data_IF_031510213993
#
_entry.id   IF_031510213993
#
_cell.length_a   1.000
_cell.length_b   1.000
_cell.length_c   1.000
_cell.angle_alpha   90.00
_cell.angle_beta   90.00
_cell.angle_gamma   90.00
#
_symmetry.space_group_name_H-M   'P 1'
#
loop_
_entity.id
_entity.type
_entity.pdbx_description
1 polymer ?
#
# COMPACT_ATOMS: atom_id res chain seq x y z
N UNK A 1 11.22 -0.96 -1.56
CA UNK A 1 10.54 -0.84 -0.57
C UNK A 1 9.73 -2.46 -0.27
N UNK A 2 9.88 -2.80 1.60
CA UNK A 2 9.73 -3.96 1.35
C UNK A 2 7.72 -4.19 1.45
N UNK A 3 7.29 -5.48 1.61
CA UNK A 3 5.64 -5.21 1.62
C UNK A 3 5.46 -4.33 2.39
N UNK A 4 5.74 -4.31 3.38
CA UNK A 4 4.90 -3.53 5.31
C UNK A 4 5.15 -2.27 4.51
N UNK A 5 6.31 -2.05 4.42
CA UNK A 5 6.58 -0.35 3.87
C UNK A 5 5.95 -0.21 2.71
N UNK A 6 5.32 -0.83 1.41
CA UNK A 6 4.34 -0.44 0.53
C UNK A 6 3.23 -0.05 1.03
N UNK A 7 2.47 -1.71 2.01
CA UNK A 7 1.40 -1.18 2.67
C UNK A 7 1.43 -0.26 3.43
N UNK A 8 2.00 0.08 4.31
CA UNK A 8 2.13 1.05 5.36
C UNK A 8 1.93 2.78 4.43
N UNK A 9 2.35 2.52 3.42
CA UNK A 9 2.29 3.95 2.51
C UNK A 9 1.21 4.03 1.75
N UNK A 10 0.73 2.74 1.12
CA UNK A 10 -0.76 2.71 0.85
C UNK A 10 -1.71 3.36 1.56
N UNK A 11 -1.77 2.81 2.86
CA UNK A 11 -3.02 3.22 3.83
C UNK A 11 -2.71 4.34 4.00
N UNK A 12 -1.61 5.30 4.27
CA UNK A 12 -1.27 6.75 4.84
C UNK A 12 -1.48 7.32 3.47
N UNK A 13 -1.73 6.99 2.28
CA UNK A 13 -1.81 8.02 0.98
C UNK A 13 -3.33 7.78 0.29
N UNK A 14 -3.46 6.82 0.18
CA UNK A 14 -5.00 7.12 0.46
C UNK A 14 -6.25 7.04 1.62
N UNK A 15 -5.45 6.88 2.75
CA UNK A 15 -6.24 7.47 4.22
C UNK A 15 -6.93 6.63 4.55
N UNK A 16 -6.25 5.20 4.58
CA UNK A 16 -7.37 4.16 4.50
C UNK A 16 -7.60 3.74 6.27
N UNK A 17 -8.48 3.28 7.04
CA UNK A 17 -8.47 2.78 8.07
C UNK A 17 -8.22 1.80 8.24
N UNK A 18 -6.80 1.26 8.94
CA UNK A 18 -6.37 -0.35 9.21
C UNK A 18 -7.68 -1.00 9.21
N UNK A 19 -8.53 -0.47 10.40
CA UNK A 19 -9.63 -1.91 11.09
C UNK A 19 -10.35 -2.43 9.45
N UNK A 20 -10.96 -0.94 8.62
CA UNK A 20 -11.48 -1.68 7.64
C UNK A 20 -11.31 -2.11 6.72
N UNK A 21 -9.67 -1.94 6.39
CA UNK A 21 -9.05 -2.72 5.67
C UNK A 21 -8.78 -3.90 6.19
N UNK A 22 -8.40 -4.69 7.61
CA UNK A 22 -8.79 -5.40 8.11
C UNK A 22 -10.13 -6.80 8.13
N UNK A 23 -11.06 -5.98 8.08
CA UNK A 23 -12.43 -6.15 8.36
C UNK A 23 -12.56 -6.31 6.70
N UNK A 24 -12.23 -5.90 5.41
CA UNK A 24 -13.07 -6.37 4.05
C UNK A 24 -11.82 -7.65 3.30
N UNK A 25 -10.27 -7.61 4.06
CA UNK A 25 -9.69 -8.87 3.98
C UNK A 25 -9.93 -10.22 4.52
N UNK A 26 -10.51 -9.95 5.81
CA UNK A 26 -11.23 -11.15 6.64
C UNK A 26 -9.43 -11.40 7.41
N UNK A 27 -8.59 -10.77 8.27
CA UNK A 27 -7.47 -10.47 8.47
C UNK A 27 -8.39 -10.00 9.63
N UNK A 28 -7.40 -10.59 10.88
CA UNK A 28 -7.58 -10.11 12.31
C UNK A 28 -7.05 -8.56 12.29
N UNK A 29 -7.48 -7.14 12.87
CA UNK A 29 -7.11 -5.93 12.77
C UNK A 29 -5.52 -6.62 13.90
N UNK A 30 -5.71 -7.35 15.09
CA UNK A 30 -4.65 -6.94 15.64
C UNK A 30 -3.42 -7.78 14.98
N UNK A 31 -4.02 -8.96 14.39
CA UNK A 31 -2.44 -8.90 13.44
C UNK A 31 -1.95 -8.31 11.95
N UNK A 32 -2.93 -7.71 11.40
CA UNK A 32 -2.58 -6.41 10.82
C UNK A 32 -1.84 -5.45 11.51
N UNK A 33 -2.15 -4.63 12.57
CA UNK A 33 -1.52 -3.69 13.05
C UNK A 33 -0.39 -4.64 13.34
N UNK A 34 0.19 -5.59 13.66
CA UNK A 34 1.41 -5.96 14.35
C UNK A 34 2.16 -6.64 13.36
N UNK A 35 1.80 -6.79 11.73
CA UNK A 35 2.22 -6.60 10.53
C UNK A 35 2.81 -5.80 10.29
N UNK A 36 2.11 -4.07 10.24
CA UNK A 36 2.23 -3.20 9.86
C UNK A 36 3.28 -2.36 10.93
N UNK A 37 3.80 -3.02 11.78
CA UNK A 37 4.09 -2.14 13.40
C UNK A 37 5.77 -2.80 12.81
N UNK A 38 5.94 -3.76 12.09
CA UNK A 38 7.01 -4.99 12.25
C UNK A 38 7.16 -6.31 13.34
N UNK A 39 6.22 -6.44 14.06
CA UNK A 39 6.11 -7.15 15.09
C UNK A 39 5.72 -8.85 14.50
N UNK A 40 5.52 -9.25 13.60
CA UNK A 40 5.16 -10.02 12.89
C UNK A 40 5.50 -10.07 11.30
N UNK A 41 5.75 -11.26 10.79
CA UNK A 41 5.39 -11.18 9.07
C UNK A 41 4.33 -11.93 9.04
N UNK A 42 3.70 -11.85 7.62
CA UNK A 42 2.59 -12.27 7.09
C UNK A 42 2.98 -13.40 6.20
N UNK A 43 2.28 -14.50 6.43
CA UNK A 43 2.38 -15.55 5.61
C UNK A 43 1.86 -14.87 3.88
N UNK A 44 2.21 -15.72 3.18
CA UNK A 44 2.07 -14.95 1.57
C UNK A 44 0.57 -14.64 1.28
N UNK A 45 0.04 -16.03 1.89
CA UNK A 45 -1.70 -15.96 1.25
C UNK A 45 -2.06 -15.11 2.29
N UNK A 46 -2.14 -14.79 3.79
CA UNK A 46 -2.42 -13.33 4.38
C UNK A 46 -2.29 -12.17 3.68
N UNK A 47 -0.91 -11.68 2.92
CA UNK A 47 -0.83 -10.77 2.56
C UNK A 47 -1.46 -10.47 1.73
N UNK A 48 -1.53 -11.63 -0.09
CA UNK A 48 -2.39 -11.56 -0.54
C UNK A 48 -3.92 -10.99 -0.37
N UNK A 49 -4.58 -11.59 0.71
CA UNK A 49 -5.78 -11.30 1.16
C UNK A 49 -6.08 -9.62 1.64
N UNK A 50 -5.19 -9.25 2.37
CA UNK A 50 -5.05 -7.69 2.68
C UNK A 50 -4.98 -6.61 0.82
N UNK A 51 -3.95 -7.35 0.32
CA UNK A 51 -3.81 -6.96 -0.74
C UNK A 51 -4.85 -6.64 -1.67
N UNK A 52 -5.56 -7.79 -1.79
CA UNK A 52 -6.91 -7.50 -2.58
C UNK A 52 -7.69 -7.28 -2.31
N UNK A 53 -8.05 -6.98 -0.52
CA UNK A 53 -9.39 -6.39 -0.10
C UNK A 53 -8.70 -4.76 -0.31
N UNK A 54 -7.63 -4.41 -0.93
CA UNK A 54 -7.70 -3.13 -1.81
C UNK A 54 -8.15 -2.48 -2.85
N UNK A 55 -8.80 -1.70 -3.37
CA UNK A 55 -8.91 -0.96 -4.53
C UNK A 55 -8.50 -1.49 -5.97
N UNK A 56 -8.30 -1.28 -7.13
CA UNK A 56 -7.60 -1.44 -8.05
C UNK A 56 -6.38 -0.44 -8.21
N UNK A 57 -6.71 0.75 -7.87
CA UNK A 57 -5.94 2.32 -7.97
C UNK A 57 -4.99 2.07 -6.82
N UNK A 58 -5.32 1.42 -5.63
CA UNK A 58 -4.42 1.22 -4.36
C UNK A 58 -3.36 -0.11 -4.68
N UNK A 59 -4.12 -1.18 -5.23
CA UNK A 59 -3.11 -2.47 -5.61
C UNK A 59 -2.04 -2.13 -6.91
N UNK A 60 -2.36 -0.94 -7.59
CA UNK A 60 -1.56 -0.98 -8.51
C UNK A 60 -0.14 0.22 -7.93
N UNK A 61 -0.97 1.41 -7.16
CA UNK A 61 0.31 1.54 -6.17
C UNK A 61 1.23 0.82 -5.65
N UNK A 62 0.27 0.04 -5.09
CA UNK A 62 1.46 -1.17 -3.90
C UNK A 62 2.22 -1.98 -5.01
N UNK A 63 1.76 -2.52 -5.95
CA UNK A 63 2.50 -2.94 -7.03
C UNK A 63 3.79 -2.45 -7.24
N UNK A 64 3.58 -1.01 -7.64
CA UNK A 64 4.57 -0.05 -8.50
C UNK A 64 5.75 0.12 -7.09
N UNK A 65 5.43 0.31 -6.13
CA UNK A 65 6.36 0.20 -5.14
C UNK A 65 6.97 -0.95 -5.06
N UNK A 66 6.92 -1.90 -4.94
CA UNK A 66 7.37 -3.68 -5.30
C UNK A 66 7.99 -3.55 -5.70
N UNK A 67 8.16 -3.05 -7.12
CA UNK A 67 9.01 -3.16 -8.46
C UNK A 67 9.89 -2.03 -8.45
N UNK A 68 10.24 -1.38 -7.43
CA UNK A 68 11.44 -0.14 -7.12
C UNK A 68 10.92 0.69 -7.74
N UNK A 69 9.39 1.31 -8.12
CA UNK A 69 9.30 2.53 -8.86
C UNK A 69 9.12 3.54 -7.64
N UNK A 70 10.30 4.56 -8.03
CA UNK A 70 10.34 5.36 -6.37
C UNK A 70 9.34 6.45 -6.99
N UNK A 71 8.49 6.18 -5.67
CA UNK A 71 6.60 6.90 -5.81
C UNK A 71 6.88 8.05 -5.14
N UNK A 72 7.89 8.81 -5.01
CA UNK A 72 8.32 10.17 -3.90
C UNK A 72 6.70 10.48 -3.66
N UNK A 73 6.86 10.63 -2.48
CA UNK A 73 5.49 11.72 -2.17
C UNK A 73 5.70 13.06 -2.52
N UNK A 74 5.38 13.96 -3.47
CA UNK A 74 5.51 15.40 -4.15
C UNK A 74 4.48 15.90 -3.34
N UNK A 75 4.37 16.57 -1.91
CA UNK A 75 3.59 17.61 -1.30
C UNK A 75 3.87 18.79 -1.94
N UNK A 76 2.89 18.43 -3.07
CA UNK A 76 3.07 19.93 -3.97
C UNK A 76 1.35 20.74 -3.37
N UNK A 77 1.44 21.66 -2.69
CA UNK A 77 0.35 22.36 -1.83
C UNK A 77 0.40 22.97 -2.90
N UNK A 78 -1.27 22.64 -3.39
CA UNK A 78 -2.03 23.34 -4.15
C UNK A 78 -3.42 23.09 -3.53
N UNK A 79 -4.63 23.71 -3.44
CA UNK A 79 -5.89 23.41 -3.00
C UNK A 79 -6.28 22.43 -4.51
N UNK A 80 -6.85 21.89 -3.99
CA UNK A 80 -8.11 20.76 -4.76
C UNK A 80 -7.20 19.96 -5.39
N UNK A 81 -7.46 19.07 -5.12
CA UNK A 81 -7.07 17.51 -5.96
C UNK A 81 -5.88 16.80 -5.91
N UNK A 82 -5.57 15.65 -4.82
CA UNK A 82 -4.39 15.22 -4.91
C UNK A 82 -4.10 14.16 -6.06
N UNK A 83 -3.19 14.40 -6.66
CA UNK A 83 -2.35 14.15 -8.18
C UNK A 83 -1.63 13.49 -7.78
N UNK A 84 -1.33 11.82 -8.18
CA UNK A 84 0.14 11.09 -8.17
C UNK A 84 0.61 10.68 -9.96
N UNK A 85 2.25 11.12 -9.61
CA UNK A 85 2.86 11.13 -11.06
C UNK A 85 3.68 9.76 -10.54
N UNK A 86 3.18 8.93 -10.83
CA UNK A 86 4.77 7.75 -11.16
C UNK A 86 5.24 7.57 -12.18
N UNK A 87 6.59 7.96 -11.99
CA UNK A 87 7.46 8.00 -13.11
C UNK A 87 8.18 6.38 -13.46
N UNK A 88 7.24 5.95 -13.92
CA UNK A 88 7.92 4.37 -14.22
C UNK A 88 8.88 4.32 -15.48
N UNK A 89 10.10 3.68 -14.88
CA UNK A 89 10.89 3.47 -15.91
C UNK A 89 10.78 2.52 -16.72
N UNK A 90 9.81 2.43 -18.04
CA UNK A 90 9.42 1.37 -18.66
C UNK A 90 10.97 0.81 -19.56
N UNK A 91 11.47 -0.71 -18.80
CA UNK A 91 12.36 -1.46 -19.11
C UNK A 91 12.26 -1.16 -20.67
N UNK A 92 13.28 -1.48 -21.39
CA UNK A 92 13.26 -1.21 -22.90
C UNK A 92 13.37 -2.70 -23.27
N UNK A 93 12.45 -3.30 -24.41
CA UNK A 93 11.97 -4.75 -24.30
C UNK A 93 13.15 -5.17 -25.35
#
# INVERSE_FOLDING_TARGET
MDHRESLNFVISTFKLKAVDLAQRSGVDPYQLSRFRNGRIDFLSHTLFKVVDALSYEQRAVFYGLMQGSDCKETQHEINEGEKYECHGSIPPG
#
